data_IF_691789333489
#
_entry.id   IF_691789333489
#
_cell.length_a   1.000
_cell.length_b   1.000
_cell.length_c   1.000
_cell.angle_alpha   90.00
_cell.angle_beta   90.00
_cell.angle_gamma   90.00
#
_symmetry.space_group_name_H-M   'P 1'
#
loop_
_entity.id
_entity.type
_entity.pdbx_description
1 polymer ?
#
# COMPACT_ATOMS: atom_id res chain seq x y z
N UNK A 1 -60.44 0.99 46.64
CA UNK A 1 -59.63 1.60 45.61
C UNK A 1 -60.22 2.48 45.55
N UNK A 2 -59.14 3.42 45.93
CA UNK A 2 -60.07 4.88 45.52
C UNK A 2 -60.69 5.45 43.64
N UNK A 3 -61.68 6.33 43.41
CA UNK A 3 -61.96 6.34 41.53
C UNK A 3 -60.66 7.04 41.05
N UNK A 4 -60.59 6.77 40.15
CA UNK A 4 -59.39 7.23 39.32
C UNK A 4 -59.76 8.96 38.81
N UNK A 5 -58.76 9.63 39.08
CA UNK A 5 -58.28 11.38 38.99
C UNK A 5 -59.31 11.81 40.11
N UNK A 6 -59.29 10.89 41.02
CA UNK A 6 -60.21 11.64 42.41
C UNK A 6 -59.16 12.70 43.21
N UNK A 7 -59.35 12.95 44.35
CA UNK A 7 -58.12 13.55 44.88
C UNK A 7 -58.03 12.66 45.66
N UNK A 8 -58.39 11.53 46.84
CA UNK A 8 -57.49 10.76 47.25
C UNK A 8 -56.58 9.84 46.16
N UNK A 9 -56.78 10.30 44.90
CA UNK A 9 -56.44 9.52 44.09
C UNK A 9 -54.57 10.17 44.03
N UNK A 10 -54.90 11.16 43.55
CA UNK A 10 -53.88 12.25 43.11
C UNK A 10 -52.79 12.40 44.36
N UNK A 11 -53.57 12.42 45.69
CA UNK A 11 -52.82 12.76 47.40
C UNK A 11 -52.28 11.54 47.85
N UNK A 12 -52.79 10.22 46.64
CA UNK A 12 -51.90 9.42 47.45
C UNK A 12 -50.78 8.96 46.48
N UNK A 13 -50.99 9.56 44.74
CA UNK A 13 -50.24 9.52 44.02
C UNK A 13 -48.65 10.43 44.15
N UNK A 14 -48.78 11.35 44.85
CA UNK A 14 -47.78 12.45 44.53
C UNK A 14 -47.05 12.37 46.11
N UNK A 15 -47.58 11.26 47.30
CA UNK A 15 -46.66 10.85 48.17
C UNK A 15 -46.16 9.28 48.14
N UNK A 16 -46.53 8.40 46.64
CA UNK A 16 -45.75 7.04 46.75
C UNK A 16 -44.97 7.10 45.27
N UNK A 17 -45.35 7.75 44.44
CA UNK A 17 -44.66 7.20 42.98
C UNK A 17 -44.76 8.25 41.79
N UNK A 18 -44.78 9.49 42.61
CA UNK A 18 -44.92 10.47 41.07
C UNK A 18 -43.68 10.88 40.77
N UNK A 19 -42.72 11.18 42.05
CA UNK A 19 -41.60 11.32 41.77
C UNK A 19 -40.53 10.07 41.11
N UNK A 20 -41.15 8.83 41.71
CA UNK A 20 -40.48 7.99 41.14
C UNK A 20 -40.82 7.60 39.20
N UNK A 21 -41.79 8.06 38.93
CA UNK A 21 -42.38 8.12 37.63
C UNK A 21 -42.33 9.53 37.02
N UNK A 22 -41.31 10.37 37.38
CA UNK A 22 -41.20 11.24 36.56
C UNK A 22 -41.58 12.42 36.50
N UNK A 23 -42.44 12.49 37.89
CA UNK A 23 -43.62 13.61 37.22
C UNK A 23 -43.38 14.81 37.25
N UNK A 24 -42.29 15.50 38.18
CA UNK A 24 -41.49 16.42 37.91
C UNK A 24 -41.21 16.80 36.57
N UNK A 25 -40.02 16.19 36.38
CA UNK A 25 -39.44 16.07 34.65
C UNK A 25 -40.75 16.07 33.72
N UNK A 26 -41.44 15.71 33.59
CA UNK A 26 -42.52 15.90 33.16
C UNK A 26 -43.29 17.09 33.06
N UNK A 27 -43.54 17.68 33.73
CA UNK A 27 -44.45 19.03 33.96
C UNK A 27 -43.51 20.03 33.82
N UNK A 28 -42.12 19.68 33.85
CA UNK A 28 -40.95 20.64 33.50
C UNK A 28 -41.02 20.99 31.75
N UNK A 29 -41.08 19.90 31.28
CA UNK A 29 -41.19 19.10 29.78
C UNK A 29 -42.35 19.70 29.45
N UNK A 30 -43.75 19.20 29.84
CA UNK A 30 -45.31 20.28 29.12
C UNK A 30 -44.95 21.71 29.55
N UNK A 31 -44.13 22.51 30.36
CA UNK A 31 -44.24 23.89 30.45
C UNK A 31 -43.12 24.57 29.61
N UNK A 32 -42.12 23.72 29.14
CA UNK A 32 -41.05 23.95 28.18
C UNK A 32 -42.09 23.78 26.81
N UNK A 33 -42.42 22.74 26.42
CA UNK A 33 -43.51 22.94 25.21
C UNK A 33 -44.17 23.70 24.92
N UNK A 34 -45.04 23.89 26.19
CA UNK A 34 -46.03 25.69 26.10
C UNK A 34 -45.34 26.51 25.99
N UNK A 35 -44.30 26.67 26.60
CA UNK A 35 -43.32 28.39 26.13
C UNK A 35 -43.00 28.22 24.61
N UNK A 36 -42.39 27.30 24.07
CA UNK A 36 -41.76 27.09 22.66
C UNK A 36 -43.47 27.09 21.40
N UNK A 37 -44.67 26.83 21.91
CA UNK A 37 -45.86 26.41 21.02
C UNK A 37 -46.45 27.66 21.05
N UNK A 38 -46.22 28.46 22.68
CA UNK A 38 -46.68 29.71 22.99
C UNK A 38 -46.58 30.84 21.55
N UNK A 39 -47.42 31.76 21.08
CA UNK A 39 -47.30 33.25 20.13
C UNK A 39 -46.31 33.94 20.64
N UNK A 40 -45.46 34.58 20.03
CA UNK A 40 -44.74 35.93 20.78
C UNK A 40 -45.59 37.05 20.78
N UNK A 41 -46.93 37.27 20.44
CA UNK A 41 -47.67 38.15 20.64
C UNK A 41 -48.29 38.35 21.82
N UNK A 42 -48.68 36.99 22.57
CA UNK A 42 -48.81 36.92 24.12
C UNK A 42 -47.80 36.72 24.89
N UNK A 43 -46.92 36.52 24.71
CA UNK A 43 -45.57 36.74 25.61
C UNK A 43 -45.56 38.34 25.66
N UNK A 44 -45.50 38.62 24.92
CA UNK A 44 -45.00 40.05 24.56
C UNK A 44 -46.40 41.01 25.92
N UNK A 45 -47.40 40.81 25.34
CA UNK A 45 -48.39 40.99 25.33
C UNK A 45 -48.64 41.07 27.17
N UNK A 46 -48.29 39.57 27.58
CA UNK A 46 -48.16 39.42 28.99
C UNK A 46 -46.89 39.42 29.94
N UNK A 47 -45.72 40.13 28.99
CA UNK A 47 -44.96 41.01 30.29
C UNK A 47 -45.24 42.46 30.10
N UNK A 48 -45.79 43.04 29.05
CA UNK A 48 -46.01 44.35 28.66
C UNK A 48 -47.11 45.07 29.49
N UNK A 49 -47.87 44.15 29.81
CA UNK A 49 -49.01 44.40 30.42
C UNK A 49 -50.27 44.74 29.74
N UNK A 50 -51.84 45.02 30.53
CA UNK A 50 -52.66 45.39 29.70
C UNK A 50 -52.74 46.95 29.15
N UNK A 51 -53.93 47.46 29.78
CA UNK A 51 -53.89 49.41 29.36
C UNK A 51 -53.04 50.05 30.17
N UNK A 52 -52.39 49.13 31.63
CA UNK A 52 -52.17 49.80 32.49
C UNK A 52 -50.75 49.41 33.01
N UNK A 53 -50.37 48.81 31.75
CA UNK A 53 -48.52 48.46 31.86
C UNK A 53 -47.53 47.69 33.01
N UNK A 54 -48.85 47.27 33.61
CA UNK A 54 -48.06 46.30 35.18
C UNK A 54 -48.45 44.72 33.84
N UNK A 55 -47.33 43.85 34.19
CA UNK A 55 -47.42 42.34 34.08
C UNK A 55 -48.51 41.95 34.17
N UNK A 56 -49.15 40.97 33.47
CA UNK A 56 -50.38 39.87 33.43
C UNK A 56 -50.27 39.02 34.55
N UNK A 57 -51.26 38.95 35.23
CA UNK A 57 -50.82 37.54 36.16
C UNK A 57 -51.86 36.08 35.62
N UNK A 58 -50.84 35.39 36.08
CA UNK A 58 -50.99 34.12 35.08
C UNK A 58 -51.28 32.73 36.52
N UNK A 59 -52.38 31.64 36.10
CA UNK A 59 -52.89 30.88 37.07
C UNK A 59 -52.75 29.63 36.28
N UNK A 60 -51.90 28.72 36.75
CA UNK A 60 -51.37 27.38 36.49
C UNK A 60 -52.12 26.20 37.00
N UNK A 61 -53.72 25.57 36.22
CA UNK A 61 -54.62 24.92 36.87
C UNK A 61 -54.16 23.52 36.68
N UNK A 62 -54.17 22.83 37.85
CA UNK A 62 -53.61 21.07 37.75
C UNK A 62 -51.92 21.26 37.63
N UNK A 63 -51.63 21.82 38.16
CA UNK A 63 -50.10 22.37 38.54
C UNK A 63 -49.23 20.92 39.34
N UNK A 64 -50.01 20.65 40.11
CA UNK A 64 -49.22 19.10 40.58
C UNK A 64 -48.57 19.73 41.75
N UNK A 65 -47.21 19.45 41.59
CA UNK A 65 -45.96 19.97 42.42
C UNK A 65 -45.29 20.82 42.50
N UNK A 66 -45.83 21.66 41.43
CA UNK A 66 -45.29 23.20 40.76
C UNK A 66 -44.43 23.07 39.99
N UNK A 67 -43.38 22.09 39.49
CA UNK A 67 -42.06 21.50 38.92
C UNK A 67 -42.72 22.92 37.15
N UNK A 68 -43.73 22.79 36.83
CA UNK A 68 -44.30 23.30 35.77
C UNK A 68 -44.15 24.70 35.42
N UNK A 69 -45.11 25.11 36.84
CA UNK A 69 -45.35 26.60 36.97
C UNK A 69 -44.11 27.39 37.38
N UNK A 70 -43.26 26.87 38.23
CA UNK A 70 -41.95 27.47 37.83
C UNK A 70 -41.20 27.73 36.69
N UNK A 71 -41.45 26.76 35.80
CA UNK A 71 -40.87 27.17 33.70
C UNK A 71 -41.56 28.08 33.60
N UNK A 72 -43.15 28.16 34.17
CA UNK A 72 -43.84 29.37 33.37
C UNK A 72 -43.36 30.57 33.84
N UNK A 73 -43.39 30.69 35.03
CA UNK A 73 -43.12 32.01 36.09
C UNK A 73 -41.58 32.35 35.51
N UNK A 74 -40.79 31.66 35.47
CA UNK A 74 -39.41 31.86 35.28
C UNK A 74 -39.32 32.29 33.34
N UNK A 75 -40.30 31.25 32.38
CA UNK A 75 -39.99 32.05 31.01
C UNK A 75 -40.78 33.00 30.25
N UNK A 76 -41.99 33.06 31.32
CA UNK A 76 -42.86 33.93 30.99
C UNK A 76 -42.40 35.91 31.49
N UNK A 77 -41.61 35.48 32.93
CA UNK A 77 -41.33 36.66 33.52
C UNK A 77 -42.77 37.67 34.20
N UNK A 78 -43.51 36.63 34.28
CA UNK A 78 -44.85 37.72 35.20
C UNK A 78 -45.33 36.91 36.59
N UNK A 79 -45.80 37.84 37.67
CA UNK A 79 -46.75 36.68 38.66
C UNK A 79 -46.92 35.49 38.17
N UNK A 80 -47.04 34.41 38.47
CA UNK A 80 -47.54 33.08 38.40
C UNK A 80 -48.09 32.32 39.83
N UNK A 81 -49.51 31.97 40.24
CA UNK A 81 -49.66 31.12 40.93
C UNK A 81 -50.20 29.91 40.48
N UNK A 82 -49.63 28.79 41.06
CA UNK A 82 -49.86 27.09 40.75
C UNK A 82 -51.14 27.14 41.24
N UNK A 83 -52.04 26.43 41.21
CA UNK A 83 -52.95 25.76 41.55
C UNK A 83 -53.64 24.23 41.42
N UNK A 84 -53.83 23.89 42.84
CA UNK A 84 -54.46 21.92 42.33
C UNK A 84 -55.26 21.85 43.72
N UNK A 85 -56.33 20.99 43.29
CA UNK A 85 -56.97 20.59 44.33
C UNK A 85 -56.14 19.66 45.54
N UNK A 86 -55.24 18.79 45.14
CA UNK A 86 -54.54 18.15 45.60
C UNK A 86 -53.79 18.72 46.33
N UNK A 87 -54.04 18.46 48.13
CA UNK A 87 -52.84 19.30 49.44
C UNK A 87 -51.95 19.04 49.57
N UNK A 88 -51.78 17.75 49.31
CA UNK A 88 -49.90 16.87 49.11
C UNK A 88 -49.20 17.76 48.04
N UNK A 89 -49.71 17.44 46.89
CA UNK A 89 -49.06 18.23 45.90
C UNK A 89 -48.82 19.84 46.57
N UNK A 90 -49.41 20.60 46.59
CA UNK A 90 -49.80 22.15 47.26
C UNK A 90 -48.37 22.09 48.20
N UNK A 91 -48.51 21.33 49.04
CA UNK A 91 -47.23 21.21 49.99
C UNK A 91 -46.01 21.24 49.59
N UNK A 92 -45.65 20.16 48.56
CA UNK A 92 -44.52 19.84 47.63
C UNK A 92 -44.07 20.65 47.36
N UNK A 93 -45.37 21.29 46.50
CA UNK A 93 -44.71 22.82 45.61
C UNK A 93 -44.88 23.65 46.34
N UNK A 94 -44.80 23.99 47.50
CA UNK A 94 -44.08 24.89 48.08
C UNK A 94 -43.45 25.48 48.83
N UNK A 95 -42.83 23.88 48.86
CA UNK A 95 -41.23 23.28 49.91
C UNK A 95 -39.96 23.38 48.62
N UNK A 96 -40.43 22.84 47.46
CA UNK A 96 -39.59 22.94 46.10
C UNK A 96 -39.67 24.24 45.52
N UNK A 97 -40.77 25.07 45.34
CA UNK A 97 -40.37 26.07 44.55
C UNK A 97 -40.71 27.14 45.85
N UNK A 98 -39.73 28.02 46.53
CA UNK A 98 -40.64 28.80 47.40
C UNK A 98 -40.74 30.22 47.07
N UNK A 99 -39.99 30.56 45.96
CA UNK A 99 -40.51 31.60 44.69
C UNK A 99 -41.46 31.81 44.29
N UNK A 100 -42.47 31.23 44.16
CA UNK A 100 -43.35 30.42 43.37
C UNK A 100 -44.69 30.97 44.27
N UNK A 101 -45.76 31.13 44.38
CA UNK A 101 -47.07 31.21 44.92
C UNK A 101 -48.04 30.33 44.55
N UNK A 102 -48.26 29.43 45.37
CA UNK A 102 -49.34 28.00 45.11
C UNK A 102 -50.86 28.17 45.96
N UNK A 103 -51.30 28.00 45.58
CA UNK A 103 -53.02 27.80 46.32
C UNK A 103 -53.90 26.16 45.76
N UNK A 104 -54.35 25.73 47.29
CA UNK A 104 -55.14 24.46 46.75
C UNK A 104 -56.82 24.72 46.99
N UNK A 105 -57.10 24.85 45.49
CA UNK A 105 -58.60 25.10 44.95
C UNK A 105 -59.16 24.00 44.03
N UNK A 106 -60.37 23.90 44.45
CA UNK A 106 -60.69 22.95 43.19
C UNK A 106 -61.41 23.28 42.23
N UNK A 107 -60.99 23.82 40.99
CA UNK A 107 -61.52 24.31 39.75
C UNK A 107 -63.01 23.26 39.36
N UNK A 108 -63.47 22.57 39.78
CA UNK A 108 -65.13 22.20 39.51
C UNK A 108 -65.71 22.26 40.88
N UNK A 109 -64.92 22.90 41.79
CA UNK A 109 -66.35 23.90 42.98
C UNK A 109 -66.88 24.71 42.76
N UNK A 110 -68.24 24.85 43.05
CA UNK A 110 -69.12 26.07 42.76
C UNK A 110 -68.48 27.39 42.96
N UNK A 111 -68.38 28.27 42.31
CA UNK A 111 -67.84 29.93 42.50
C UNK A 111 -68.58 30.30 43.95
N UNK A 112 -67.51 31.07 44.62
CA UNK A 112 -67.67 31.13 45.80
C UNK A 112 -67.47 30.57 47.15
N UNK A 113 -67.80 29.20 46.73
CA UNK A 113 -67.21 28.30 48.34
C UNK A 113 -66.30 28.10 48.50
N UNK A 114 -65.83 27.66 49.77
CA UNK A 114 -64.66 27.78 50.56
C UNK A 114 -63.60 26.77 50.05
N UNK A 115 -63.82 26.02 48.86
CA UNK A 115 -63.09 25.12 48.13
C UNK A 115 -62.72 25.85 47.02
N UNK A 116 -63.30 27.03 46.04
CA UNK A 116 -63.42 27.43 45.16
C UNK A 116 -62.02 28.21 45.21
N UNK A 117 -61.55 28.54 43.50
CA UNK A 117 -60.90 29.83 42.98
C UNK A 117 -61.20 30.91 43.14
N UNK A 118 -61.30 31.58 44.04
CA UNK A 118 -62.13 32.96 44.03
C UNK A 118 -61.09 34.14 43.74
N UNK A 119 -59.96 33.48 43.13
CA UNK A 119 -59.64 35.07 42.37
C UNK A 119 -58.87 34.61 41.04
N UNK A 120 -59.00 36.13 40.90
CA UNK A 120 -59.03 35.95 38.98
C UNK A 120 -57.73 36.18 38.51
N UNK A 121 -57.78 36.18 37.33
CA UNK A 121 -55.92 36.18 36.91
C UNK A 121 -56.51 36.65 35.23
N UNK A 122 -55.26 37.46 34.79
CA UNK A 122 -55.51 37.68 33.43
C UNK A 122 -55.17 36.79 32.60
N UNK A 123 -54.54 35.55 32.86
CA UNK A 123 -54.01 34.63 31.96
C UNK A 123 -54.35 33.02 33.02
N UNK A 124 -55.46 32.64 32.31
CA UNK A 124 -55.58 30.90 33.03
C UNK A 124 -54.78 29.95 31.95
N UNK A 125 -53.73 29.28 32.60
CA UNK A 125 -53.29 27.91 32.07
C UNK A 125 -53.06 27.15 32.77
N UNK A 126 -53.31 25.66 31.42
CA UNK A 126 -53.59 24.35 32.28
C UNK A 126 -52.53 23.40 31.02
N UNK A 127 -52.48 22.23 31.46
CA UNK A 127 -51.53 21.65 30.76
C UNK A 127 -52.01 19.84 31.03
N UNK A 128 -52.43 19.13 30.14
CA UNK A 128 -52.39 17.98 30.68
C UNK A 128 -53.42 17.42 31.52
N UNK A 129 -54.45 18.12 32.30
CA UNK A 129 -55.32 18.49 32.90
C UNK A 129 -56.97 17.50 32.35
N UNK A 130 -56.87 18.28 31.15
CA UNK A 130 -58.56 18.44 30.50
C UNK A 130 -58.90 16.98 30.17
N UNK A 131 -57.45 16.49 29.57
CA UNK A 131 -58.13 14.89 29.74
C UNK A 131 -58.79 13.55 30.51
N UNK A 132 -58.64 13.99 31.57
CA UNK A 132 -58.49 13.18 32.89
C UNK A 132 -60.30 13.58 33.24
N UNK A 133 -61.15 14.14 32.54
CA UNK A 133 -62.77 15.12 32.43
C UNK A 133 -63.46 14.36 31.23
N UNK A 134 -64.43 13.63 31.86
CA UNK A 134 -65.35 13.16 30.36
C UNK A 134 -65.78 14.13 30.10
N UNK A 135 -66.01 15.39 30.78
CA UNK A 135 -66.55 16.59 30.21
C UNK A 135 -65.91 17.56 29.96
N UNK A 136 -64.87 17.53 29.11
CA UNK A 136 -63.87 18.81 29.06
C UNK A 136 -63.99 20.22 29.07
N UNK A 137 -64.75 19.84 27.78
CA UNK A 137 -65.36 22.14 27.81
C UNK A 137 -66.62 22.02 28.56
N UNK A 138 -66.74 21.31 30.01
CA UNK A 138 -67.43 21.89 30.61
C UNK A 138 -66.38 22.47 31.80
N UNK A 139 -65.09 21.67 31.87
CA UNK A 139 -63.74 21.82 32.84
C UNK A 139 -63.47 23.16 32.04
N UNK A 140 -63.59 23.56 30.90
CA UNK A 140 -63.15 24.73 30.51
C UNK A 140 -63.88 25.78 31.01
N UNK A 141 -65.58 25.78 30.94
CA UNK A 141 -66.47 26.79 31.10
C UNK A 141 -65.86 27.38 33.03
N UNK A 142 -65.45 26.17 33.83
CA UNK A 142 -65.25 26.38 35.17
C UNK A 142 -64.20 27.46 35.48
N UNK A 143 -63.09 26.75 34.19
CA UNK A 143 -61.75 27.81 34.55
C UNK A 143 -61.69 29.17 33.98
N UNK A 144 -62.26 29.09 32.97
CA UNK A 144 -63.09 30.60 31.97
C UNK A 144 -63.40 31.50 32.81
N UNK A 145 -64.18 30.98 34.30
CA UNK A 145 -64.79 31.77 35.21
C UNK A 145 -63.36 32.65 35.91
N UNK A 146 -62.52 32.40 36.41
CA UNK A 146 -61.10 32.62 36.60
C UNK A 146 -60.22 33.46 35.65
N UNK A 147 -60.50 33.43 34.42
CA UNK A 147 -59.94 34.10 33.47
C UNK A 147 -60.35 35.21 33.06
N UNK A 148 -59.83 36.57 33.01
CA UNK A 148 -60.26 38.06 32.68
C UNK A 148 -59.99 38.31 30.79
N UNK A 149 -58.49 37.64 30.44
CA UNK A 149 -58.29 37.94 29.03
C UNK A 149 -58.18 36.42 27.90
N UNK A 150 -57.22 35.86 28.58
CA UNK A 150 -56.40 34.74 28.11
C UNK A 150 -56.93 33.62 28.80
N UNK A 151 -57.38 32.18 28.42
CA UNK A 151 -57.65 30.87 28.51
C UNK A 151 -56.46 30.13 27.76
N UNK A 152 -55.18 29.32 28.18
CA UNK A 152 -54.02 28.78 27.12
C UNK A 152 -54.34 27.47 27.95
N UNK A 153 -54.38 26.08 26.82
CA UNK A 153 -54.65 25.04 26.93
C UNK A 153 -53.40 24.01 26.48
N UNK A 154 -52.51 23.67 27.15
CA UNK A 154 -51.68 22.42 26.62
C UNK A 154 -52.37 21.08 26.38
N UNK A 155 -52.56 20.32 25.52
CA UNK A 155 -53.64 19.04 25.21
C UNK A 155 -52.90 18.06 24.41
N UNK A 156 -52.64 16.65 25.14
CA UNK A 156 -52.58 15.86 24.05
C UNK A 156 -52.97 15.75 22.72
N UNK A 157 -52.70 15.80 21.90
CA UNK A 157 -52.99 15.90 20.51
C UNK A 157 -53.18 14.74 19.68
N UNK A 158 -54.65 14.33 19.15
CA UNK A 158 -54.44 13.10 17.90
C UNK A 158 -54.35 11.67 18.89
N UNK A 159 -53.96 11.82 19.95
CA UNK A 159 -53.68 10.25 21.15
C UNK A 159 -54.45 9.39 20.16
N UNK A 160 -53.61 7.97 20.06
CA UNK A 160 -54.01 6.77 19.21
C UNK A 160 -54.93 6.23 19.72
N UNK A 161 -55.59 4.89 19.00
CA UNK A 161 -57.14 4.90 19.31
C UNK A 161 -56.63 3.71 21.15
N UNK A 162 -55.48 3.64 21.59
CA UNK A 162 -55.39 3.79 22.44
C UNK A 162 -55.09 4.30 23.75
N UNK A 163 -55.77 4.98 24.69
CA UNK A 163 -55.56 6.14 25.50
C UNK A 163 -55.04 5.61 26.57
N UNK A 164 -53.93 6.63 27.12
CA UNK A 164 -53.28 5.99 28.69
C UNK A 164 -54.82 6.16 29.64
N UNK A 165 -54.57 5.51 30.71
CA UNK A 165 -55.55 4.25 31.18
C UNK A 165 -56.49 5.89 32.61
N UNK A 166 -55.26 6.83 32.43
CA UNK A 166 -55.94 7.91 32.88
C UNK A 166 -56.98 9.19 32.08
N UNK A 167 -56.90 8.92 30.65
CA UNK A 167 -57.81 9.47 29.55
C UNK A 167 -58.81 9.47 29.49
N UNK A 168 -59.86 10.11 29.80
CA UNK A 168 -61.05 10.04 29.12
C UNK A 168 -61.84 10.19 27.75
N UNK A 169 -60.98 11.12 27.16
CA UNK A 169 -61.50 12.13 25.97
C UNK A 169 -59.85 11.71 25.63
N UNK A 170 -60.02 12.04 23.95
CA UNK A 170 -58.69 12.45 22.64
C UNK A 170 -59.24 13.78 22.39
N UNK A 171 -58.23 14.69 22.09
CA UNK A 171 -58.45 15.97 21.84
C UNK A 171 -57.98 15.88 19.85
N UNK A 172 -59.31 16.06 18.81
CA UNK A 172 -59.37 16.05 17.60
C UNK A 172 -59.60 17.78 17.11
N UNK A 173 -59.58 17.49 15.90
CA UNK A 173 -59.86 19.15 14.92
C UNK A 173 -61.58 19.05 15.55
N UNK A 174 -62.01 18.41 15.27
CA UNK A 174 -63.37 18.83 15.33
C UNK A 174 -64.45 18.28 17.05
N UNK A 175 -63.34 18.06 17.70
CA UNK A 175 -63.63 17.92 19.21
C UNK A 175 -63.22 19.38 19.44
N UNK A 176 -62.47 20.39 19.04
CA UNK A 176 -62.25 21.63 19.98
C UNK A 176 -63.06 22.59 19.13
N UNK A 177 -63.72 23.47 19.86
CA UNK A 177 -64.55 24.26 19.65
C UNK A 177 -63.67 25.90 19.15
N UNK A 178 -63.97 26.41 18.19
CA UNK A 178 -63.48 27.39 17.62
C UNK A 178 -63.86 28.62 18.70
N UNK A 179 -65.10 28.52 19.33
CA UNK A 179 -65.47 29.74 20.27
C UNK A 179 -66.47 28.77 21.24
N UNK A 180 -66.38 29.97 22.25
CA UNK A 180 -67.47 29.00 23.59
C UNK A 180 -67.32 30.27 24.56
N UNK A 181 -68.65 30.67 24.70
CA UNK A 181 -69.35 31.50 26.20
C UNK A 181 -68.22 32.76 25.85
N UNK A 182 -68.49 33.60 24.64
CA UNK A 182 -67.55 34.56 24.34
C UNK A 182 -65.86 34.64 24.63
N UNK A 183 -65.44 33.41 23.99
CA UNK A 183 -63.92 32.90 23.86
C UNK A 183 -63.95 32.78 23.07
N UNK A 184 -63.12 33.48 21.82
CA UNK A 184 -62.56 32.62 20.70
C UNK A 184 -61.09 32.04 20.58
N UNK A 185 -61.14 30.94 19.97
CA UNK A 185 -59.62 30.32 19.45
C UNK A 185 -59.13 31.35 18.72
N UNK A 186 -57.71 32.19 19.39
CA UNK A 186 -57.23 32.87 18.87
C UNK A 186 -55.55 32.29 17.81
N UNK A 187 -55.05 31.24 18.68
CA UNK A 187 -54.09 30.74 18.37
C UNK A 187 -54.26 28.98 18.47
N UNK A 188 -53.77 27.77 17.50
CA UNK A 188 -53.51 26.79 17.69
C UNK A 188 -52.15 26.86 16.81
N UNK A 189 -51.83 25.79 18.10
CA UNK A 189 -50.13 25.06 17.05
C UNK A 189 -49.72 23.86 17.87
N UNK A 190 -49.31 23.11 16.90
CA UNK A 190 -49.36 21.37 17.45
C UNK A 190 -47.91 21.05 16.99
N UNK A 191 -47.53 20.30 17.71
CA UNK A 191 -45.96 19.56 17.27
C UNK A 191 -46.28 18.34 17.80
N UNK A 192 -45.21 17.64 16.97
CA UNK A 192 -45.06 15.80 17.34
C UNK A 192 -43.50 16.50 18.20
N UNK A 193 -43.98 15.78 19.46
CA UNK A 193 -42.91 16.25 20.53
C UNK A 193 -42.10 14.90 20.89
N UNK A 194 -42.35 13.98 20.26
CA UNK A 194 -41.92 12.40 20.13
C UNK A 194 -40.04 12.44 20.34
N UNK A 195 -39.15 13.60 19.75
CA UNK A 195 -38.37 13.30 19.49
C UNK A 195 -37.76 14.34 19.97
N UNK A 196 -37.75 15.23 20.52
CA UNK A 196 -37.63 16.40 20.93
C UNK A 196 -36.65 16.12 22.41
N UNK A 197 -35.78 16.85 22.72
CA UNK A 197 -34.35 16.51 23.82
C UNK A 197 -35.66 16.27 25.15
N UNK A 198 -35.05 15.01 25.56
CA UNK A 198 -35.71 14.93 27.25
C UNK A 198 -36.85 14.94 27.36
N UNK A 199 -37.71 14.13 26.02
CA UNK A 199 -38.86 14.28 26.06
C UNK A 199 -39.53 13.35 27.09
N UNK A 200 -40.60 13.99 27.55
CA UNK A 200 -41.60 12.96 28.13
C UNK A 200 -42.92 12.70 27.67
N UNK A 201 -43.50 12.99 26.55
CA UNK A 201 -44.44 12.34 25.85
C UNK A 201 -43.96 12.19 24.49
N UNK A 202 -44.79 10.53 24.23
CA UNK A 202 -44.34 10.09 22.85
C UNK A 202 -46.11 10.13 21.68
N UNK A 203 -45.42 11.40 21.00
CA UNK A 203 -46.59 11.85 20.05
C UNK A 203 -46.87 13.06 20.16
N UNK A 204 -47.95 13.89 19.28
CA UNK A 204 -48.04 14.99 19.28
C UNK A 204 -48.83 15.71 20.55
N UNK A 205 -48.63 17.21 21.08
CA UNK A 205 -49.17 18.18 21.54
C UNK A 205 -49.87 19.22 20.88
N UNK A 206 -51.16 19.89 21.29
CA UNK A 206 -51.39 21.01 20.92
C UNK A 206 -51.71 22.19 22.22
N UNK A 207 -51.21 23.39 21.41
CA UNK A 207 -51.28 24.39 22.33
C UNK A 207 -52.70 25.26 21.96
N UNK A 208 -53.28 25.52 22.77
CA UNK A 208 -54.36 26.04 21.87
C UNK A 208 -54.26 27.73 22.65
N UNK A 209 -54.72 29.14 22.49
CA UNK A 209 -54.93 30.32 23.18
C UNK A 209 -56.34 30.76 22.84
N UNK A 210 -57.37 30.38 23.76
CA UNK A 210 -58.57 30.95 23.74
C UNK A 210 -58.31 32.92 24.68
N UNK A 211 -59.14 33.60 23.53
CA UNK A 211 -58.93 34.60 24.22
C UNK A 211 -60.13 35.43 24.63
N UNK A 212 -60.88 36.72 25.11
CA UNK A 212 -61.94 37.62 24.86
C UNK A 212 -61.54 37.96 23.48
N UNK A 213 -62.35 38.58 23.01
CA UNK A 213 -62.27 39.50 22.10
C UNK A 213 -61.82 40.95 21.93
N UNK A 214 -61.85 41.22 23.17
CA UNK A 214 -61.51 42.66 23.37
C UNK A 214 -59.61 42.62 23.92
N UNK A 215 -59.08 41.32 24.53
CA UNK A 215 -58.14 41.26 24.76
C UNK A 215 -57.10 40.98 23.88
N UNK A 216 -57.79 40.79 22.30
CA UNK A 216 -56.90 40.67 21.02
C UNK A 216 -56.67 41.92 20.38
N UNK A 217 -57.77 43.20 20.57
CA UNK A 217 -57.92 44.28 20.55
C UNK A 217 -56.39 44.93 21.35
N UNK A 218 -56.79 44.82 22.96
CA UNK A 218 -56.02 45.48 23.42
C UNK A 218 -54.28 44.72 23.34
N UNK A 219 -54.51 43.69 23.11
CA UNK A 219 -52.71 43.29 22.49
C UNK A 219 -52.32 43.74 21.13
N UNK A 220 -53.53 44.34 20.46
CA UNK A 220 -53.23 44.85 18.66
C UNK A 220 -52.37 43.78 18.30
N UNK A 221 -53.40 42.40 18.08
CA UNK A 221 -52.92 41.20 17.60
C UNK A 221 -53.40 41.29 15.66
N UNK A 222 -52.31 41.62 14.93
CA UNK A 222 -52.08 41.52 13.83
C UNK A 222 -52.52 40.21 12.80
N UNK A 223 -53.01 40.35 11.40
CA UNK A 223 -52.60 39.59 10.55
C UNK A 223 -51.33 38.80 10.81
N UNK A 224 -50.12 39.43 10.72
CA UNK A 224 -48.70 38.79 10.94
C UNK A 224 -48.40 37.65 12.18
N UNK A 225 -49.46 37.99 12.90
CA UNK A 225 -49.17 37.55 14.19
C UNK A 225 -50.40 36.14 14.20
N UNK A 226 -51.22 35.99 13.36
CA UNK A 226 -51.94 34.86 12.93
C UNK A 226 -51.22 34.21 11.88
N UNK A 227 -51.75 32.74 12.13
CA UNK A 227 -51.55 31.49 10.93
C UNK A 227 -52.38 31.86 9.94
N UNK A 228 -52.30 32.23 8.87
CA UNK A 228 -52.63 32.20 7.54
C UNK A 228 -52.30 31.58 6.47
N UNK A 229 -52.83 30.90 6.52
CA UNK A 229 -53.32 29.81 5.15
C UNK A 229 -52.69 30.66 4.00
N UNK A 230 -51.40 30.90 3.90
CA UNK A 230 -50.81 31.52 2.70
C UNK A 230 -50.24 30.27 1.92
N UNK A 231 -50.57 30.15 0.64
CA UNK A 231 -50.73 29.13 -0.51
C UNK A 231 -48.51 29.51 -1.29
N UNK A 232 -48.18 30.70 -0.54
CA UNK A 232 -46.69 30.75 -0.99
C UNK A 232 -46.15 30.58 0.12
N UNK A 233 -46.30 30.41 1.03
CA UNK A 233 -45.51 29.75 1.96
C UNK A 233 -45.43 28.56 1.70
N UNK A 234 -46.46 27.14 1.63
CA UNK A 234 -45.52 25.75 1.19
C UNK A 234 -45.00 26.35 -0.01
N UNK A 235 -45.55 26.82 -0.89
CA UNK A 235 -45.11 26.61 -2.46
C UNK A 235 -43.29 27.57 -2.12
N UNK A 236 -42.74 28.57 -1.50
CA UNK A 236 -41.77 28.66 -0.76
C UNK A 236 -40.69 28.02 -0.15
N UNK A 237 -41.23 27.22 0.47
CA UNK A 237 -40.46 25.90 1.24
C UNK A 237 -40.36 24.64 0.29
N UNK A 238 -41.56 24.72 -0.87
CA UNK A 238 -40.48 23.68 -1.52
C UNK A 238 -39.42 24.20 -2.85
N UNK A 239 -39.98 25.58 -2.78
CA UNK A 239 -39.05 25.83 -3.72
C UNK A 239 -37.95 26.34 -3.10
N UNK A 240 -37.34 25.94 -2.14
CA UNK A 240 -36.44 26.57 -0.90
C UNK A 240 -35.88 25.22 -1.29
N UNK A 241 -36.28 24.52 -0.43
CA UNK A 241 -35.78 22.69 -0.79
C UNK A 241 -35.67 22.39 -2.49
N UNK A 242 -36.31 22.73 -3.11
CA UNK A 242 -35.96 22.35 -4.49
C UNK A 242 -34.79 22.90 -4.77
N UNK A 243 -34.47 24.25 -4.66
CA UNK A 243 -33.16 24.93 -4.57
C UNK A 243 -31.97 24.09 -4.21
N UNK A 244 -32.55 23.68 -2.67
CA UNK A 244 -30.95 23.47 -1.80
C UNK A 244 -31.22 22.06 -2.86
N UNK A 245 -31.68 21.35 -2.74
CA UNK A 245 -31.64 20.06 -3.45
C UNK A 245 -30.49 20.25 -4.35
N UNK A 246 -31.12 21.17 -5.84
CA UNK A 246 -30.28 21.41 -6.90
C UNK A 246 -29.44 22.60 -6.53
N UNK A 247 -28.93 22.85 -5.31
CA UNK A 247 -27.43 23.03 -4.68
C UNK A 247 -26.51 21.95 -4.12
N UNK A 248 -27.28 21.02 -4.02
CA UNK A 248 -27.10 19.78 -3.10
C UNK A 248 -25.98 18.83 -4.57
N UNK A 249 -27.28 19.07 -5.50
CA UNK A 249 -26.80 17.52 -6.89
C UNK A 249 -25.82 18.60 -7.69
N UNK A 250 -25.64 19.95 -7.67
CA UNK A 250 -24.41 20.87 -8.21
C UNK A 250 -23.33 20.75 -7.53
N UNK A 251 -23.33 20.92 -6.42
CA UNK A 251 -21.94 20.92 -5.52
C UNK A 251 -21.66 18.75 -5.50
N UNK A 252 -22.14 18.01 -5.59
CA UNK A 252 -22.03 16.43 -5.67
C UNK A 252 -21.23 16.15 -7.34
N UNK A 253 -22.08 16.92 -8.24
CA UNK A 253 -21.84 16.83 -9.71
C UNK A 253 -19.70 17.40 -9.61
N UNK A 254 -19.93 18.91 -9.22
CA UNK A 254 -18.63 19.67 -9.10
C UNK A 254 -17.83 18.47 -8.29
N UNK A 255 -17.85 17.71 -7.24
CA UNK A 255 -16.86 17.27 -6.72
C UNK A 255 -16.63 16.13 -7.18
N UNK A 256 -17.33 15.31 -7.88
CA UNK A 256 -16.85 13.92 -9.01
C UNK A 256 -16.51 14.86 -9.93
N UNK A 257 -16.71 15.79 -10.71
CA UNK A 257 -15.89 16.59 -11.66
C UNK A 257 -14.20 16.49 -11.44
N UNK A 258 -13.98 17.54 -9.76
CA UNK A 258 -13.00 16.98 -9.43
C UNK A 258 -11.89 16.02 -9.03
N UNK A 259 -12.81 14.70 -8.67
CA UNK A 259 -12.35 13.32 -8.56
C UNK A 259 -12.06 12.78 -9.77
N UNK A 260 -12.67 13.16 -10.40
CA UNK A 260 -12.08 12.26 -12.27
C UNK A 260 -11.54 13.47 -12.73
N UNK A 261 -10.89 14.23 -12.48
CA UNK A 261 -9.86 15.27 -12.67
C UNK A 261 -8.07 14.96 -11.88
N UNK A 262 -8.71 14.98 -10.99
CA UNK A 262 -7.42 14.15 -9.91
C UNK A 262 -6.97 12.99 -10.68
N UNK A 263 -7.86 11.82 -10.80
CA UNK A 263 -7.57 10.74 -11.47
C UNK A 263 -6.59 10.78 -12.50
N UNK A 264 -7.25 11.57 -13.83
CA UNK A 264 -6.49 11.93 -14.99
C UNK A 264 -5.15 12.32 -14.70
N UNK A 265 -5.06 13.49 -13.51
CA UNK A 265 -3.42 13.67 -13.31
C UNK A 265 -2.99 12.89 -12.83
N UNK A 266 -3.13 12.14 -12.12
CA UNK A 266 -2.61 10.84 -11.77
C UNK A 266 -2.18 9.81 -12.85
N UNK A 267 -2.88 9.66 -13.77
CA UNK A 267 -3.11 8.69 -14.84
C UNK A 267 -1.40 9.08 -16.03
N UNK A 268 -1.85 10.45 -16.00
CA UNK A 268 -0.74 11.44 -16.61
C UNK A 268 0.45 11.04 -16.15
N UNK A 269 1.23 11.31 -14.76
CA UNK A 269 2.04 11.45 -14.27
C UNK A 269 2.53 10.24 -14.32
N UNK A 270 1.59 9.00 -14.02
CA UNK A 270 1.98 7.60 -13.90
C UNK A 270 2.48 7.07 -15.63
N UNK A 271 1.84 7.65 -16.28
CA UNK A 271 2.57 7.30 -18.02
C UNK A 271 3.71 7.86 -18.34
N UNK A 272 3.53 9.32 -17.64
CA UNK A 272 5.25 10.21 -17.83
C UNK A 272 6.63 9.32 -17.08
N UNK A 273 6.39 9.02 -15.75
CA UNK A 273 7.24 7.92 -14.94
C UNK A 273 7.35 6.77 -15.79
N UNK A 274 6.32 5.93 -16.63
CA UNK A 274 7.12 4.67 -17.07
C UNK A 274 7.87 4.94 -18.27
N UNK A 275 7.42 6.39 -19.23
CA UNK A 275 7.95 6.42 -20.48
C UNK A 275 9.91 6.76 -19.80
N UNK A 276 9.79 7.49 -19.03
CA UNK A 276 11.38 8.18 -18.28
C UNK A 276 11.52 6.84 -17.72
N UNK A 277 11.54 6.00 -17.12
CA UNK A 277 11.93 4.50 -16.89
C UNK A 277 12.07 3.74 -18.43
N UNK A 278 11.51 3.62 -19.25
CA UNK A 278 11.69 3.06 -20.42
C UNK A 278 12.78 4.10 -21.39
N UNK A 279 13.11 5.02 -21.09
CA UNK A 279 14.05 5.73 -21.88
C UNK A 279 15.49 5.58 -21.46
N UNK A 280 15.34 5.65 -19.76
CA UNK A 280 16.87 5.04 -18.82
C UNK A 280 16.93 3.62 -19.60
N UNK A 281 16.48 2.55 -19.39
CA UNK A 281 16.21 1.29 -19.79
C UNK A 281 17.04 1.44 -21.41
N UNK A 282 16.56 2.03 -22.25
CA UNK A 282 17.07 1.72 -23.63
C UNK A 282 18.40 2.36 -23.34
N UNK A 283 18.38 3.57 -22.66
CA UNK A 283 20.00 4.03 -22.37
C UNK A 283 21.09 3.50 -21.85
N UNK A 284 20.73 2.22 -20.93
CA UNK A 284 21.17 1.32 -20.44
C UNK A 284 21.68 0.49 -21.40
N UNK A 285 20.71 -0.15 -22.06
CA UNK A 285 20.46 -1.38 -23.33
C UNK A 285 21.88 -0.69 -24.40
N UNK A 286 21.77 0.19 -24.82
CA UNK A 286 22.44 0.79 -25.65
C UNK A 286 24.05 0.55 -25.18
N UNK A 287 24.40 1.82 -23.96
CA UNK A 287 25.19 1.08 -23.25
C UNK A 287 25.83 0.05 -23.24
N UNK A 288 25.19 -0.96 -22.84
CA UNK A 288 25.80 -2.69 -23.07
C UNK A 288 26.34 -3.01 -24.08
N UNK A 289 25.23 -2.67 -25.32
CA UNK A 289 25.69 -2.71 -26.43
C UNK A 289 27.11 -2.38 -27.19
N UNK A 290 27.30 -1.29 -26.66
CA UNK A 290 28.47 -0.44 -26.92
C UNK A 290 29.63 -1.07 -26.29
N UNK A 291 29.93 -1.38 -24.92
CA UNK A 291 30.54 -2.10 -24.11
C UNK A 291 30.72 -3.94 -24.73
N UNK A 292 29.87 -4.27 -25.43
CA UNK A 292 29.71 -5.19 -26.41
C UNK A 292 30.87 -5.79 -27.42
N UNK A 293 30.60 -4.36 -27.67
CA UNK A 293 31.03 -4.17 -29.30
C UNK A 293 32.08 -3.62 -29.15
N UNK A 294 32.57 -3.04 -28.09
CA UNK A 294 34.41 -2.79 -27.71
C UNK A 294 34.86 -4.17 -27.28
N UNK A 295 34.60 -5.45 -26.85
CA UNK A 295 34.64 -6.34 -25.80
C UNK A 295 34.96 -7.01 -27.47
N UNK A 296 33.74 -7.18 -28.38
CA UNK A 296 34.03 -7.96 -29.58
C UNK A 296 35.41 -7.48 -30.38
N UNK A 297 35.34 -6.34 -30.75
CA UNK A 297 36.80 -5.87 -31.13
C UNK A 297 38.14 -5.93 -30.69
N UNK A 298 38.13 -5.97 -29.30
CA UNK A 298 39.28 -5.88 -28.76
C UNK A 298 39.44 -7.74 -28.70
N UNK A 299 38.85 -8.62 -28.51
CA UNK A 299 38.55 -10.24 -28.66
C UNK A 299 39.33 -10.20 -30.41
N UNK A 300 38.68 -9.95 -30.84
CA UNK A 300 39.16 -9.86 -32.28
C UNK A 300 40.84 -9.68 -32.72
N UNK A 301 41.23 -8.02 -32.24
CA UNK A 301 42.28 -7.54 -31.83
C UNK A 301 43.42 -8.89 -31.42
N UNK A 302 43.14 -9.41 -30.36
CA UNK A 302 43.61 -10.10 -29.86
C UNK A 302 44.21 -11.62 -30.21
N UNK A 303 43.03 -12.01 -31.08
CA UNK A 303 43.24 -13.11 -31.97
C UNK A 303 43.76 -12.79 -33.16
N UNK A 304 44.01 -11.93 -33.78
CA UNK A 304 44.76 -11.47 -35.07
C UNK A 304 45.99 -11.39 -34.53
N UNK A 305 46.45 -10.92 -33.59
CA UNK A 305 47.80 -10.99 -32.39
C UNK A 305 48.32 -12.17 -32.21
N UNK A 306 47.72 -13.55 -32.20
CA UNK A 306 47.80 -14.53 -31.32
C UNK A 306 47.59 -15.21 -32.90
N UNK A 307 47.26 -14.80 -34.39
CA UNK A 307 47.82 -15.74 -35.15
C UNK A 307 49.29 -15.00 -35.79
N UNK A 308 49.26 -13.57 -36.09
CA UNK A 308 50.58 -13.22 -36.29
C UNK A 308 51.87 -13.77 -35.27
N UNK A 309 51.59 -14.24 -34.01
CA UNK A 309 52.30 -15.05 -33.35
C UNK A 309 52.32 -16.59 -33.91
N UNK A 310 51.53 -17.00 -33.99
CA UNK A 310 51.69 -18.34 -34.68
C UNK A 310 52.51 -18.43 -35.75
N UNK A 311 52.32 -17.48 -36.34
CA UNK A 311 52.96 -17.52 -37.91
C UNK A 311 53.94 -17.12 -37.56
N UNK A 312 54.77 -16.40 -36.96
CA UNK A 312 55.77 -16.25 -36.70
C UNK A 312 56.44 -17.45 -35.75
N UNK A 313 55.78 -18.24 -35.01
CA UNK A 313 56.82 -19.11 -34.43
C UNK A 313 56.82 -20.75 -35.18
N UNK A 314 55.55 -20.13 -36.47
CA UNK A 314 55.56 -21.59 -37.80
C UNK A 314 57.09 -21.38 -38.31
N UNK A 315 56.99 -19.96 -38.93
CA UNK A 315 58.43 -19.66 -39.29
C UNK A 315 59.51 -20.06 -38.71
N UNK A 316 59.98 -19.66 -37.87
CA UNK A 316 60.95 -19.70 -36.66
C UNK A 316 61.37 -21.24 -37.07
N UNK A 317 59.81 -22.18 -36.75
CA UNK A 317 59.74 -23.51 -36.36
C UNK A 317 60.39 -24.12 -38.07
N UNK A 318 60.34 -23.90 -39.34
CA UNK A 318 61.03 -23.99 -40.29
C UNK A 318 61.96 -23.63 -40.97
N UNK A 319 62.48 -23.03 -39.77
CA UNK A 319 63.85 -22.14 -39.92
C UNK A 319 64.53 -23.12 -39.06
N UNK A 320 64.80 -23.62 -38.22
CA UNK A 320 64.82 -24.40 -37.13
C UNK A 320 64.68 -26.13 -37.63
N UNK A 321 64.11 -26.26 -38.51
CA UNK A 321 63.99 -27.67 -39.19
C UNK A 321 64.87 -27.56 -40.19
N UNK A 322 64.93 -26.58 -41.05
CA UNK A 322 65.72 -26.34 -42.21
C UNK A 322 67.41 -26.40 -42.02
N UNK A 323 67.40 -25.54 -40.59
CA UNK A 323 69.11 -26.07 -39.86
C UNK A 323 69.41 -26.99 -39.52
N UNK A 324 68.38 -27.95 -38.79
CA UNK A 324 68.61 -29.53 -38.55
C UNK A 324 69.09 -30.49 -39.82
N UNK A 325 68.29 -30.25 -40.77
CA UNK A 325 68.01 -31.06 -42.38
C UNK A 325 69.47 -30.27 -42.44
N UNK A 326 70.19 -29.74 -42.89
CA UNK A 326 71.66 -29.06 -43.34
C UNK A 326 72.90 -29.48 -41.92
N UNK A 327 72.58 -29.48 -40.93
CA UNK A 327 73.27 -30.41 -39.85
C UNK A 327 73.43 -31.80 -40.28
N UNK A 328 72.30 -32.52 -40.51
CA UNK A 328 72.10 -33.88 -40.67
C UNK A 328 72.92 -34.12 -42.04
N UNK A 329 72.59 -32.75 -43.03
CA UNK A 329 73.63 -33.41 -44.37
C UNK A 329 75.18 -33.06 -43.79
N UNK A 330 75.42 -32.14 -43.31
CA UNK A 330 76.76 -32.25 -43.45
C UNK A 330 77.72 -33.30 -42.21
N UNK A 331 76.60 -33.51 -41.12
CA UNK A 331 77.03 -34.87 -40.36
C UNK A 331 77.31 -36.57 -41.45
N UNK A 332 76.35 -36.28 -42.61
CA UNK A 332 76.22 -37.84 -42.97
C UNK A 332 77.93 -37.03 -44.50
N UNK A 333 77.57 -36.10 -44.79
CA UNK A 333 79.30 -35.36 -45.63
C UNK A 333 80.28 -35.79 -45.04
N UNK A 334 80.46 -35.81 -43.74
CA UNK A 334 81.56 -36.02 -42.97
C UNK A 334 81.59 -37.28 -42.55
N UNK A 335 80.33 -38.41 -42.31
CA UNK A 335 80.47 -39.90 -42.47
C UNK A 335 80.89 -40.48 -43.42
N UNK A 336 80.73 -39.54 -44.67
CA UNK A 336 81.46 -40.26 -45.75
C UNK A 336 82.74 -40.09 -46.02
N UNK A 337 83.03 -38.78 -45.48
CA UNK A 337 84.27 -38.51 -45.57
C UNK A 337 85.19 -38.79 -45.10
N UNK A 338 84.69 -39.55 -43.51
CA UNK A 338 85.67 -40.16 -42.73
C UNK A 338 85.89 -41.59 -43.05
N UNK A 339 84.60 -42.40 -43.64
CA UNK A 339 85.25 -43.79 -44.37
C UNK A 339 85.87 -43.88 -45.44
N UNK A 340 85.50 -42.62 -46.51
CA UNK A 340 86.61 -42.45 -47.43
C UNK A 340 88.22 -42.18 -46.96
N UNK A 341 88.19 -41.74 -46.04
CA UNK A 341 89.55 -41.66 -45.40
C UNK A 341 90.13 -43.16 -44.92
N UNK A 342 89.28 -43.55 -44.22
CA UNK A 342 89.31 -45.02 -43.48
C UNK A 342 89.46 -46.03 -44.80
N UNK A 343 89.00 -46.03 -45.93
CA UNK A 343 89.51 -47.11 -46.79
C UNK A 343 90.57 -46.44 -47.29
N UNK A 344 91.31 -45.30 -47.82
CA UNK A 344 92.47 -44.80 -48.48
C UNK A 344 93.69 -44.98 -47.23
N UNK A 345 93.43 -45.19 -45.64
CA UNK A 345 94.38 -45.81 -45.09
C UNK A 345 94.67 -47.03 -45.21
N UNK A 346 93.08 -48.16 -45.43
CA UNK A 346 93.49 -49.52 -45.45
C UNK A 346 94.33 -49.82 -47.17
N UNK A 347 93.80 -48.65 -47.86
CA UNK A 347 94.89 -48.72 -49.23
C UNK A 347 96.03 -48.99 -49.01
N UNK A 348 96.42 -47.75 -48.33
CA UNK A 348 97.58 -47.23 -48.08
C UNK A 348 98.46 -48.52 -47.11
N UNK A 349 97.97 -49.53 -46.39
CA UNK A 349 98.25 -50.53 -45.77
C UNK A 349 98.77 -51.71 -46.32
N UNK A 350 97.62 -51.39 -47.32
CA UNK A 350 97.39 -53.57 -48.72
C UNK A 350 99.37 -52.79 -49.20
N UNK A 351 99.36 -51.46 -49.77
CA UNK A 351 100.33 -50.96 -50.69
C UNK A 351 101.75 -51.34 -49.87
N UNK A 352 101.50 -50.78 -48.75
CA UNK A 352 102.65 -51.06 -47.62
C UNK A 352 103.40 -52.19 -47.74
N UNK A 353 102.19 -53.45 -47.28
CA UNK A 353 102.46 -54.73 -47.42
C UNK A 353 103.39 -55.51 -48.33
N UNK A 354 102.42 -54.90 -49.63
CA UNK A 354 103.10 -55.69 -50.85
C UNK A 354 104.33 -54.94 -51.02
N UNK A 355 104.82 -53.78 -50.66
CA UNK A 355 105.86 -53.12 -50.87
C UNK A 355 107.46 -53.86 -49.40
N UNK A 356 106.68 -54.46 -48.42
CA UNK A 356 107.46 -54.65 -47.81
C UNK A 356 107.60 -56.69 -47.95
N UNK A 357 106.78 -57.22 -48.46
CA UNK A 357 106.58 -58.61 -49.62
C UNK A 357 107.84 -58.39 -50.53
N UNK A 358 107.72 -57.20 -51.42
CA UNK A 358 108.74 -56.94 -52.69
C UNK A 358 110.19 -56.67 -51.53
N UNK A 359 110.31 -55.87 -50.76
CA UNK A 359 111.58 -55.95 -50.28
C UNK A 359 112.25 -57.47 -49.61
N UNK A 360 111.23 -58.39 -49.40
CA UNK A 360 111.85 -59.64 -48.48
C UNK A 360 112.17 -60.85 -49.49
N UNK A 361 111.70 -60.76 -50.81
CA UNK A 361 111.71 -60.86 -52.05
C UNK A 361 113.08 -60.85 -52.48
N UNK A 362 113.62 -59.17 -52.73
CA UNK A 362 114.55 -59.03 -52.88
C UNK A 362 115.90 -59.06 -51.96
N UNK A 363 115.86 -59.39 -50.61
CA UNK A 363 116.33 -59.77 -49.74
C UNK A 363 116.79 -61.05 -50.01
N UNK A 364 115.82 -62.30 -50.27
CA UNK A 364 115.99 -63.40 -50.66
C UNK A 364 116.94 -63.73 -52.11
N UNK A 365 116.53 -62.97 -53.13
CA UNK A 365 117.43 -63.12 -54.28
C UNK A 365 118.95 -62.81 -53.87
N UNK A 366 118.92 -62.14 -53.13
CA UNK A 366 120.48 -61.45 -52.10
C UNK A 366 121.23 -62.34 -51.84
N UNK A 367 120.85 -63.18 -51.14
CA UNK A 367 121.35 -64.16 -50.38
C UNK A 367 121.15 -65.50 -51.11
N UNK A 368 120.66 -65.54 -52.02
CA UNK A 368 120.91 -66.82 -53.43
C UNK A 368 122.13 -66.47 -54.31
N UNK A 369 122.30 -65.01 -54.76
CA UNK A 369 123.24 -64.96 -55.63
C UNK A 369 124.49 -64.28 -54.25
N UNK A 370 124.40 -63.97 -53.34
CA UNK A 370 125.75 -64.29 -52.03
C UNK A 370 126.47 -65.76 -52.65
N UNK A 371 124.91 -66.87 -52.59
CA UNK A 371 125.99 -68.24 -52.02
C UNK A 371 126.30 -68.79 -53.12
N UNK A 372 125.54 -68.41 -54.77
CA UNK A 372 126.28 -68.80 -56.10
C UNK A 372 127.62 -67.98 -56.21
N UNK A 373 127.32 -67.20 -55.85
CA UNK A 373 129.13 -66.33 -56.37
C UNK A 373 129.94 -66.96 -55.07
N UNK A 374 129.54 -67.67 -54.24
CA UNK A 374 130.39 -68.12 -52.68
C UNK A 374 131.00 -69.52 -53.81
N UNK A 375 129.74 -70.12 -54.08
CA UNK A 375 130.18 -71.25 -54.78
C UNK A 375 131.67 -71.17 -55.90
N UNK A 376 131.07 -69.99 -56.45
CA UNK A 376 132.17 -69.59 -57.82
C UNK A 376 133.83 -69.49 -57.12
N UNK A 377 134.01 -69.05 -56.04
CA UNK A 377 135.23 -68.47 -55.85
C UNK A 377 135.94 -70.27 -55.12
N UNK A 378 135.00 -70.61 -54.73
CA UNK A 378 135.61 -72.04 -53.80
C UNK A 378 136.08 -73.06 -54.91
N UNK A 379 135.58 -73.20 -55.72
CA UNK A 379 135.88 -74.16 -57.63
C UNK A 379 136.94 -73.51 -58.26
N UNK A 380 137.65 -72.43 -58.24
CA UNK A 380 138.89 -71.81 -58.75
C UNK A 380 140.31 -72.67 -59.06
N UNK A 381 140.44 -73.19 -57.25
CA UNK A 381 141.82 -73.20 -57.20
C UNK A 381 142.16 -74.76 -57.58
N UNK A 382 141.38 -75.82 -57.88
CA UNK A 382 141.55 -77.31 -58.48
C UNK A 382 141.62 -77.37 -59.88
N UNK A 383 140.80 -76.04 -60.64
CA UNK A 383 141.14 -76.19 -62.15
C UNK A 383 142.11 -75.83 -62.35
N UNK A 384 142.68 -74.59 -61.70
CA UNK A 384 143.95 -74.39 -61.75
C UNK A 384 145.32 -75.06 -61.86
N UNK A 385 144.99 -76.19 -60.66
CA UNK A 385 145.77 -77.23 -60.42
C UNK A 385 145.98 -78.35 -61.80
N UNK A 386 144.62 -78.46 -62.32
CA UNK A 386 145.02 -79.33 -63.44
C UNK A 386 145.03 -78.93 -64.77
N UNK A 387 145.33 -77.69 -65.07
CA UNK A 387 145.84 -77.33 -65.95
C UNK A 387 147.60 -76.84 -65.88
N UNK A 388 147.69 -76.79 -65.01
CA UNK A 388 149.18 -77.10 -64.71
C UNK A 388 149.88 -78.32 -64.94
N UNK A 389 149.57 -79.34 -64.37
CA UNK A 389 149.50 -80.70 -64.72
C UNK A 389 149.07 -81.03 -66.15
N UNK A 390 148.77 -80.98 -66.50
CA UNK A 390 147.87 -80.87 -68.42
C UNK A 390 149.17 -80.49 -68.90
N UNK A 391 149.88 -79.46 -68.54
CA UNK A 391 151.17 -78.69 -69.21
C UNK A 391 152.56 -79.59 -69.18
N UNK A 392 152.50 -79.90 -67.77
CA UNK A 392 153.89 -80.71 -67.39
C UNK A 392 153.89 -82.16 -68.58
N UNK A 393 152.40 -82.60 -68.84
CA UNK A 393 152.75 -83.80 -69.04
C UNK A 393 152.91 -83.94 -70.93
N UNK A 394 152.65 -83.12 -71.61
CA UNK A 394 152.49 -82.49 -72.64
C UNK A 394 154.26 -81.98 -73.06
N UNK A 395 154.75 -81.08 -72.16
CA UNK A 395 156.02 -81.27 -72.36
C UNK A 395 157.22 -82.33 -71.74
N UNK A 396 156.49 -83.43 -71.22
CA UNK A 396 157.75 -84.84 -70.83
C UNK A 396 158.00 -85.53 -72.36
N UNK A 397 159.53 -86.09 -72.27
CA UNK A 397 160.27 -86.85 -73.13
C UNK A 397 159.43 -88.21 -73.26
N UNK A 398 158.87 -88.98 -72.55
CA UNK A 398 158.00 -89.54 -72.86
C UNK A 398 156.68 -89.33 -73.35
N UNK A 399 155.95 -88.49 -73.68
CA UNK A 399 154.86 -87.78 -74.22
C UNK A 399 155.23 -88.18 -76.15
N UNK A 400 156.37 -87.30 -76.18
CA UNK A 400 156.93 -87.24 -77.28
C UNK A 400 157.52 -87.84 -78.22
N UNK A 401 158.20 -89.26 -77.60
CA UNK A 401 158.31 -90.39 -77.69
C UNK A 401 156.98 -91.54 -78.90
N UNK A 402 156.20 -91.33 -78.51
CA UNK A 402 154.84 -92.44 -78.66
C UNK A 402 154.19 -91.70 -79.60
N UNK A 403 154.47 -90.61 -80.40
CA UNK A 403 153.55 -90.14 -80.86
C UNK A 403 153.50 -90.78 -82.21
N UNK A 404 154.09 -91.91 -82.53
CA UNK A 404 154.21 -92.83 -84.06
C UNK A 404 152.82 -93.91 -84.03
N UNK A 405 152.91 -93.90 -82.60
CA UNK A 405 151.86 -95.28 -82.48
C UNK A 405 149.85 -94.87 -81.73
N UNK A 406 149.77 -93.26 -82.00
CA UNK A 406 148.50 -92.98 -81.48
C UNK A 406 147.62 -92.57 -82.99
N UNK A 407 148.10 -92.73 -83.91
CA UNK A 407 147.47 -92.54 -85.57
C UNK A 407 146.51 -93.61 -85.80
N UNK A 408 146.46 -94.56 -85.07
CA UNK A 408 145.76 -95.82 -85.25
C UNK A 408 144.82 -96.69 -84.44
N UNK A 409 144.28 -96.14 -83.80
CA UNK A 409 143.35 -96.63 -82.80
C UNK A 409 141.77 -95.77 -83.17
N UNK A 410 140.63 -96.21 -83.54
CA UNK A 410 139.31 -95.65 -83.52
C UNK A 410 138.45 -94.59 -83.48
N UNK A 411 137.64 -93.94 -84.11
CA UNK A 411 137.04 -94.78 -85.53
C UNK A 411 135.52 -95.98 -85.18
N UNK A 412 135.70 -95.73 -83.52
CA UNK A 412 134.04 -96.47 -83.58
C UNK A 412 133.89 -95.85 -82.13
N UNK A 413 132.97 -94.47 -82.42
CA UNK A 413 132.00 -94.28 -81.25
C UNK A 413 131.32 -93.02 -81.15
N UNK A 414 130.51 -93.13 -82.47
CA UNK A 414 129.77 -91.68 -82.62
C UNK A 414 128.38 -92.46 -83.06
N UNK A 415 127.30 -92.25 -82.48
CA UNK A 415 125.59 -92.07 -82.37
C UNK A 415 124.99 -91.73 -80.71
N UNK A 416 124.44 -90.87 -80.55
CA UNK A 416 123.56 -90.76 -79.30
C UNK A 416 123.83 -89.31 -78.64
#
# INVERSE_FOLDING_TARGET
>A
MSDVNSRDYWDARFRTDWDVNGGGPQSRFFAGVALALMPDWLKACARGGGTDGAPMTLCDIGCAEGAGTEVLAKGLGIPTTGVDFAAEGIALARERHPDVAFEVADMLAAPGSEKALNTRFDIVFSSNTLEHFERPWATFDTMAASADRFLVLLLPWREGDKLEAEHFVQFTPEAIPAARDGWVLAHASAADVADWPDSRWAGDQVLLVYARPQALADARVALADMRIDDPDRESLQARLSARAASAQASASRAAAWDAAAQAANAKAANAEAAAQAAASRATAAETKANEADARAQAAETRANEADARAATAQASAQDAAASAQAATERATTAEAASQAALARSAELEATLQSSQARVAELDRALAELKSAHHELVVQQPPLQHQAAELARILGSRTWRWTGPFRRLGHVLLRRG
#
